data_IF_836888315761
#
_entry.id   IF_836888315761
#
_cell.length_a   1.000
_cell.length_b   1.000
_cell.length_c   1.000
_cell.angle_alpha   90.00
_cell.angle_beta   90.00
_cell.angle_gamma   90.00
#
_symmetry.space_group_name_H-M   'P 1'
#
loop_
_entity.id
_entity.type
_entity.pdbx_description
1 polymer ?
#
# COMPACT_ATOMS: atom_id res chain seq x y z
N UNK A 1 15.13 -10.18 -14.44
CA UNK A 1 14.30 -9.19 -14.17
C UNK A 1 14.10 -8.68 -12.93
N UNK A 2 13.20 -7.32 -13.08
CA UNK A 2 12.97 -6.75 -11.82
C UNK A 2 11.32 -6.11 -11.91
N UNK A 3 10.54 -6.27 -11.52
CA UNK A 3 9.15 -5.62 -11.75
C UNK A 3 9.17 -4.48 -11.77
N UNK A 4 8.22 -3.47 -12.09
CA UNK A 4 8.01 -2.13 -12.31
C UNK A 4 7.41 -1.33 -11.01
N UNK A 5 7.94 -0.63 -10.29
CA UNK A 5 7.78 0.10 -9.15
C UNK A 5 6.70 0.69 -9.30
N UNK A 6 6.77 1.39 -10.30
CA UNK A 6 5.73 2.61 -11.20
C UNK A 6 4.45 2.09 -11.85
N UNK A 7 4.50 1.04 -11.90
CA UNK A 7 3.17 0.08 -11.95
C UNK A 7 2.17 -0.17 -10.96
N UNK A 8 2.74 -0.86 -9.50
CA UNK A 8 2.58 -1.34 -8.78
C UNK A 8 1.67 0.31 -7.68
N UNK A 9 2.88 1.03 -8.23
CA UNK A 9 2.56 2.54 -7.51
C UNK A 9 1.42 3.55 -8.42
N UNK A 10 1.26 3.30 -9.19
CA UNK A 10 0.05 3.94 -10.41
C UNK A 10 -1.33 3.24 -9.65
N UNK A 11 -1.22 1.77 -9.52
CA UNK A 11 -2.37 1.31 -9.37
C UNK A 11 -2.88 1.21 -7.88
N UNK A 12 -2.20 1.45 -7.03
CA UNK A 12 -1.92 1.39 -5.57
C UNK A 12 -2.78 2.89 -5.31
N UNK A 13 -1.85 3.94 -6.26
CA UNK A 13 -2.86 5.50 -5.67
C UNK A 13 -3.58 5.48 -6.20
N UNK A 14 -4.40 4.93 -7.52
CA UNK A 14 -5.89 5.09 -8.41
C UNK A 14 -6.64 4.56 -6.97
N UNK A 15 -6.40 2.51 -6.67
CA UNK A 15 -7.14 2.09 -5.86
C UNK A 15 -7.08 3.23 -4.62
N UNK A 16 -6.23 3.71 -3.52
CA UNK A 16 -6.54 4.75 -3.18
C UNK A 16 -7.57 5.88 -3.04
N UNK A 17 -7.67 6.75 -4.41
CA UNK A 17 -8.35 7.35 -4.55
C UNK A 17 -10.00 6.41 -4.33
N UNK A 18 -9.95 5.58 -4.94
CA UNK A 18 -11.32 4.98 -5.10
C UNK A 18 -11.65 4.37 -3.46
N UNK A 19 -10.81 3.93 -3.03
CA UNK A 19 -11.02 3.41 -1.41
C UNK A 19 -11.53 4.35 -0.59
N UNK A 20 -10.45 5.71 -0.51
CA UNK A 20 -10.99 6.66 0.43
C UNK A 20 -11.86 7.51 0.10
N UNK A 21 -12.35 7.92 -1.44
CA UNK A 21 -13.95 8.17 -1.52
C UNK A 21 -14.75 7.50 -1.33
N UNK A 22 -15.07 6.30 -1.66
CA UNK A 22 -16.12 5.04 -0.87
C UNK A 22 -16.56 5.20 0.65
N UNK A 23 -15.02 4.48 1.19
CA UNK A 23 -15.15 4.93 2.61
C UNK A 23 -15.79 6.40 3.47
N UNK A 24 -15.03 7.47 3.26
CA UNK A 24 -16.03 8.56 3.39
C UNK A 24 -17.21 9.08 3.09
N UNK A 25 -17.29 8.57 1.93
CA UNK A 25 -19.16 8.25 1.49
C UNK A 25 -19.78 7.86 2.41
N UNK A 26 -19.28 6.31 3.14
CA UNK A 26 -20.63 5.83 3.89
C UNK A 26 -20.74 6.51 5.45
N UNK A 27 -19.35 7.13 5.87
CA UNK A 27 -18.90 8.09 7.57
C UNK A 27 -20.23 9.32 6.44
N UNK A 28 -20.13 9.65 5.99
CA UNK A 28 -20.60 10.87 5.16
C UNK A 28 -22.65 10.39 5.59
N UNK A 29 -22.86 9.40 4.78
CA UNK A 29 -23.90 8.64 5.00
C UNK A 29 -24.46 8.55 6.13
N UNK A 30 -23.36 8.03 7.11
CA UNK A 30 -23.80 7.87 8.26
C UNK A 30 -24.02 9.22 9.19
N UNK A 31 -24.10 10.20 8.29
CA UNK A 31 -23.81 11.59 9.55
C UNK A 31 -22.43 11.54 10.39
N UNK A 32 -21.20 11.32 9.84
CA UNK A 32 -20.39 11.51 10.94
C UNK A 32 -19.57 13.12 9.87
N UNK A 33 -19.50 13.75 11.45
CA UNK A 33 -19.26 15.31 11.33
C UNK A 33 -18.30 15.56 10.50
N UNK A 34 -17.87 16.08 9.98
CA UNK A 34 -16.70 17.17 9.11
C UNK A 34 -15.71 17.68 9.90
N UNK A 35 -15.70 17.41 11.14
CA UNK A 35 -14.98 18.09 12.25
C UNK A 35 -14.75 17.07 13.40
N UNK A 36 -14.92 15.52 12.77
CA UNK A 36 -14.70 15.20 13.90
C UNK A 36 -13.69 14.53 13.86
N UNK A 37 -12.69 13.68 15.20
CA UNK A 37 -11.70 13.11 15.35
C UNK A 37 -11.12 12.20 14.35
N UNK A 38 -12.06 11.40 13.71
CA UNK A 38 -12.20 10.58 12.42
C UNK A 38 -11.97 11.22 11.51
N UNK A 39 -12.58 11.96 11.14
CA UNK A 39 -12.42 12.67 9.63
C UNK A 39 -11.18 13.59 9.40
N UNK A 40 -10.73 13.99 10.11
CA UNK A 40 -9.95 14.67 10.63
C UNK A 40 -8.13 14.07 10.54
N UNK A 41 -8.53 12.70 11.32
CA UNK A 41 -7.36 11.60 11.35
C UNK A 41 -7.57 11.40 9.05
N UNK A 42 -8.76 10.78 8.95
CA UNK A 42 -8.45 10.36 7.46
C UNK A 42 -8.20 11.35 6.29
N UNK A 43 -8.61 12.77 6.81
CA UNK A 43 -8.32 14.04 5.82
C UNK A 43 -6.76 14.24 6.00
N UNK A 44 -6.01 14.10 7.16
CA UNK A 44 -4.52 14.33 7.34
C UNK A 44 -3.40 13.61 6.52
N UNK A 45 -3.51 12.05 6.27
CA UNK A 45 -2.50 11.91 5.22
C UNK A 45 -3.36 10.68 4.22
N UNK A 46 -4.02 11.14 3.30
CA UNK A 46 -4.97 10.28 2.55
C UNK A 46 -3.79 9.63 1.04
N UNK A 47 -2.64 10.34 0.78
CA UNK A 47 -2.08 9.72 -0.13
C UNK A 47 -0.42 9.45 0.08
N UNK A 48 -0.35 8.53 1.10
CA UNK A 48 0.93 8.36 1.78
C UNK A 48 1.35 7.29 0.70
N UNK A 49 3.12 6.86 1.01
CA UNK A 49 3.21 6.07 -0.12
C UNK A 49 3.76 5.01 0.63
N UNK A 50 3.82 4.57 1.88
CA UNK A 50 3.49 3.30 2.72
C UNK A 50 2.65 2.43 2.89
N UNK A 51 2.29 1.59 2.37
CA UNK A 51 1.79 0.24 2.66
C UNK A 51 1.71 -0.78 3.53
N UNK A 52 1.38 -2.14 3.78
CA UNK A 52 1.17 -3.17 4.42
C UNK A 52 1.36 -4.27 3.28
N UNK A 53 1.79 -5.43 3.78
CA UNK A 53 1.71 -6.91 2.81
C UNK A 53 0.35 -7.02 1.83
N UNK A 54 -0.34 -7.00 2.67
CA UNK A 54 -2.05 -7.49 2.32
C UNK A 54 -2.40 -5.74 0.86
N UNK A 55 -1.69 -4.48 1.23
CA UNK A 55 -2.31 -3.73 0.30
C UNK A 55 -1.53 -4.08 -0.85
N UNK A 56 -0.46 -4.47 -0.69
CA UNK A 56 0.35 -5.04 -2.11
C UNK A 56 -0.08 -5.90 -2.66
N UNK A 57 -0.49 -6.86 -2.35
CA UNK A 57 -1.36 -8.18 -2.73
C UNK A 57 -2.68 -7.74 -3.13
N UNK A 58 -3.30 -6.88 -2.90
CA UNK A 58 -4.56 -6.50 -3.36
C UNK A 58 -4.21 -5.97 -4.59
N UNK A 59 -3.16 -5.12 -4.69
CA UNK A 59 -3.11 -4.31 -6.26
C UNK A 59 -2.55 -5.25 -7.06
N UNK A 60 -1.67 -6.39 -6.69
CA UNK A 60 -1.04 -7.37 -7.38
C UNK A 60 -1.80 -8.08 -8.23
N UNK A 61 -2.83 -8.95 -7.14
CA UNK A 61 -4.01 -9.50 -7.56
C UNK A 61 -4.83 -9.00 -8.55
N UNK A 62 -5.05 -7.71 -8.42
CA UNK A 62 -5.78 -7.20 -9.36
C UNK A 62 -5.59 -6.74 -10.68
N UNK A 63 -4.53 -6.11 -10.52
CA UNK A 63 -3.79 -5.76 -12.07
C UNK A 63 -2.67 -6.19 -12.07
N UNK A 64 -2.12 -7.24 -11.57
CA UNK A 64 -0.92 -8.07 -11.97
C UNK A 64 0.00 -7.13 -11.73
N UNK A 65 1.76 -7.68 -12.39
CA UNK A 65 2.81 -6.93 -12.51
C UNK A 65 3.17 -6.82 -13.97
N UNK A 66 4.22 -5.93 -14.29
CA UNK A 66 4.89 -5.94 -15.41
C UNK A 66 6.57 -6.07 -14.92
N UNK A 67 7.62 -6.00 -15.97
CA UNK A 67 9.00 -6.01 -15.73
C UNK A 67 9.00 -4.32 -16.18
N UNK A 68 9.72 -4.09 -15.56
CA UNK A 68 10.58 -2.83 -15.36
C UNK A 68 10.93 -1.93 -16.67
N UNK A 69 11.19 -2.68 -17.31
CA UNK A 69 11.70 -2.04 -18.80
C UNK A 69 10.58 -1.96 -19.43
N UNK A 70 9.49 -2.05 -19.26
CA UNK A 70 8.35 -1.83 -19.83
C UNK A 70 7.69 -0.87 -19.29
N UNK A 71 7.39 -0.36 -18.09
CA UNK A 71 6.78 0.88 -17.49
C UNK A 71 8.10 1.49 -16.51
N UNK A 72 9.43 2.17 -17.03
CA UNK A 72 9.91 2.27 -16.13
C UNK A 72 9.50 3.36 -15.17
N UNK A 73 10.70 3.98 -14.30
CA UNK A 73 10.45 4.95 -13.11
C UNK A 73 10.01 6.21 -14.07
N UNK A 74 9.30 7.05 -13.58
CA UNK A 74 9.32 8.21 -14.20
C UNK A 74 10.49 9.32 -13.24
N UNK A 75 10.25 10.72 -13.30
CA UNK A 75 10.40 11.81 -12.19
C UNK A 75 9.74 11.64 -11.65
N UNK A 76 8.44 11.51 -11.34
CA UNK A 76 7.53 11.98 -10.41
C UNK A 76 7.41 10.48 -9.63
N UNK A 77 8.08 9.72 -9.83
CA UNK A 77 7.74 8.05 -9.11
C UNK A 77 8.80 7.87 -8.37
N UNK A 78 9.74 8.76 -8.81
CA UNK A 78 11.23 9.07 -8.04
C UNK A 78 11.02 10.27 -6.33
N UNK A 79 10.45 11.07 -7.06
CA UNK A 79 9.73 12.12 -6.07
C UNK A 79 7.82 12.23 -6.22
N UNK A 80 7.45 11.90 -5.45
CA UNK A 80 5.73 11.56 -5.55
C UNK A 80 5.32 12.93 -4.92
N UNK A 81 6.04 14.05 -4.29
CA UNK A 81 5.30 14.85 -3.52
C UNK A 81 4.59 15.80 -4.13
N UNK A 82 5.10 16.47 -5.30
CA UNK A 82 3.73 16.94 -6.11
C UNK A 82 2.85 16.45 -6.62
N UNK A 83 2.71 14.94 -6.68
CA UNK A 83 1.91 14.53 -7.31
C UNK A 83 0.72 14.43 -5.95
N UNK A 84 1.41 13.49 -4.95
CA UNK A 84 0.71 13.56 -3.57
C UNK A 84 -0.41 14.35 -3.51
N UNK A 85 0.33 16.21 -3.59
CA UNK A 85 -0.20 17.65 -3.20
C UNK A 85 -1.39 17.25 -3.64
N UNK A 86 -0.97 16.77 -5.27
CA UNK A 86 -2.36 17.80 -6.33
C UNK A 86 -3.32 16.13 -6.18
N UNK A 87 -3.45 15.17 -5.63
CA UNK A 87 -4.53 13.87 -5.57
C UNK A 87 -5.20 14.31 -4.13
N UNK A 88 -4.27 14.72 -3.20
CA UNK A 88 -4.36 15.25 -1.79
C UNK A 88 -6.16 16.27 -2.02
N UNK A 89 -5.29 17.57 -2.61
CA UNK A 89 -6.37 18.68 -2.93
C UNK A 89 -7.52 18.35 -3.63
N UNK A 90 -7.68 17.59 -4.48
CA UNK A 90 -8.70 16.67 -5.62
C UNK A 90 -9.69 16.20 -4.37
N UNK A 91 -8.87 15.23 -3.50
CA UNK A 91 -9.87 14.34 -2.62
C UNK A 91 -10.29 14.85 -1.49
N UNK A 92 -9.72 15.92 -0.90
CA UNK A 92 -10.37 17.34 -0.01
C UNK A 92 -11.47 18.22 -0.54
N UNK A 93 -11.25 18.15 -1.76
CA UNK A 93 -12.58 19.03 -2.63
C UNK A 93 -13.52 18.07 -2.93
N UNK A 94 -13.47 16.31 -3.10
CA UNK A 94 -14.21 15.82 -3.29
C UNK A 94 -15.44 15.50 -2.05
N UNK A 95 -14.59 15.41 -1.07
CA UNK A 95 -15.38 15.53 0.18
C UNK A 95 -16.02 16.42 0.75
N UNK A 96 -15.10 17.32 0.53
CA UNK A 96 -16.17 18.95 0.69
C UNK A 96 -17.74 18.98 -0.14
N UNK A 97 -17.66 18.12 -1.19
CA UNK A 97 -18.50 18.21 -2.15
C UNK A 97 -19.44 17.11 -1.87
N UNK A 98 -19.30 16.24 -1.09
CA UNK A 98 -19.87 14.97 -0.57
C UNK A 98 -20.75 15.65 0.47
N UNK A 99 -20.17 16.07 1.57
CA UNK A 99 -20.89 16.72 2.59
C UNK A 99 -22.00 17.93 2.61
N UNK A 100 -21.60 18.85 1.11
CA UNK A 100 -22.52 19.85 0.07
C UNK A 100 -23.80 19.07 -0.15
N UNK A 101 -23.58 18.00 -0.69
CA UNK A 101 -24.78 17.01 -1.28
C UNK A 101 -25.93 16.31 -0.15
N UNK A 102 -25.85 16.73 0.79
CA UNK A 102 -26.97 17.08 1.81
C UNK A 102 -28.08 15.71 1.80
N UNK A 103 -26.89 14.57 1.62
CA UNK A 103 -27.79 12.88 1.56
C UNK A 103 -28.25 12.59 0.25
N UNK A 104 -27.62 13.51 -0.87
CA UNK A 104 -28.36 13.30 -2.03
C UNK A 104 -27.18 11.81 -2.81
N UNK A 105 -27.84 10.28 -2.46
CA UNK A 105 -27.07 9.46 -3.03
C UNK A 105 -26.07 9.82 -4.49
N UNK A 106 -27.00 10.15 -5.57
CA UNK A 106 -26.54 10.53 -6.86
C UNK A 106 -25.73 11.21 -7.04
N UNK A 107 -25.31 12.87 -6.05
CA UNK A 107 -24.81 13.45 -6.37
C UNK A 107 -23.26 12.91 -5.83
N UNK A 108 -23.63 12.16 -4.55
CA UNK A 108 -22.25 11.24 -4.15
C UNK A 108 -21.78 10.34 -4.72
N UNK A 109 -22.05 9.57 -5.69
CA UNK A 109 -21.78 8.73 -6.59
C UNK A 109 -20.91 9.57 -7.90
N UNK A 110 -21.94 10.69 -8.39
CA UNK A 110 -21.14 11.15 -9.50
C UNK A 110 -19.94 12.10 -9.04
N UNK A 111 -19.92 12.45 -7.90
CA UNK A 111 -18.46 12.89 -7.09
C UNK A 111 -17.44 11.95 -7.50
N UNK A 112 -17.50 10.79 -6.60
CA UNK A 112 -16.67 9.76 -6.63
C UNK A 112 -16.42 9.40 -8.23
N UNK A 113 -17.01 9.13 -8.92
CA UNK A 113 -17.14 9.06 -10.35
C UNK A 113 -16.15 10.26 -11.29
N UNK A 114 -16.86 10.98 -11.08
CA UNK A 114 -15.51 12.68 -11.34
C UNK A 114 -14.12 12.37 -11.06
N UNK A 115 -14.10 12.42 -9.24
CA UNK A 115 -12.66 12.57 -8.84
C UNK A 115 -12.15 11.37 -8.94
N UNK A 116 -12.59 10.16 -9.36
CA UNK A 116 -11.59 8.88 -9.79
C UNK A 116 -11.13 9.10 -11.07
N UNK A 117 -11.84 9.44 -11.99
CA UNK A 117 -11.62 9.93 -13.17
C UNK A 117 -10.36 11.02 -13.47
N UNK A 118 -10.30 12.17 -12.23
CA UNK A 118 -9.54 13.02 -12.25
C UNK A 118 -8.46 12.41 -11.28
N UNK A 119 -8.20 11.54 -10.53
CA UNK A 119 -6.93 10.84 -10.25
C UNK A 119 -6.48 9.87 -11.04
N UNK A 120 -7.12 9.39 -12.09
CA UNK A 120 -6.62 8.69 -13.20
C UNK A 120 -5.85 9.81 -14.09
N UNK A 121 -6.58 10.73 -14.16
CA UNK A 121 -5.85 11.55 -15.37
C UNK A 121 -4.30 12.28 -14.52
N UNK A 122 -4.13 12.42 -13.27
CA UNK A 122 -3.10 13.17 -12.30
C UNK A 122 -2.33 11.80 -12.62
N UNK A 123 -2.46 10.59 -12.45
CA UNK A 123 -1.76 9.14 -12.11
C UNK A 123 -0.61 9.25 -13.64
N UNK A 124 -1.72 9.39 -14.83
CA UNK A 124 -1.45 8.92 -16.08
C UNK A 124 -0.29 10.45 -16.45
N UNK A 125 -0.30 11.86 -16.34
CA UNK A 125 0.31 12.43 -16.65
C UNK A 125 1.56 12.54 -15.73
N UNK A 126 1.99 12.30 -14.21
CA UNK A 126 2.90 11.74 -13.59
C UNK A 126 3.66 10.61 -13.85
N UNK A 127 3.01 9.56 -14.19
CA UNK A 127 3.79 7.60 -14.30
C UNK A 127 3.76 7.18 -15.45
N UNK A 128 2.76 8.16 -16.38
CA UNK A 128 2.60 7.52 -17.57
C UNK A 128 1.51 6.60 -17.85
N UNK A 129 1.25 6.03 -19.31
CA UNK A 129 -0.43 5.13 -18.84
C UNK A 129 0.05 3.82 -18.39
N UNK A 130 -0.36 2.97 -17.84
CA UNK A 130 0.25 1.51 -17.81
C UNK A 130 -0.31 0.48 -18.72
N UNK A 131 0.21 -0.43 -19.51
CA UNK A 131 0.18 -1.26 -20.67
C UNK A 131 -0.65 -2.13 -19.82
N UNK A 132 -1.95 -2.35 -21.01
CA UNK A 132 -3.11 -3.92 -20.76
C UNK A 132 -2.54 -4.80 -21.40
N UNK A 133 -1.57 -5.33 -22.47
CA UNK A 133 -0.53 -6.21 -22.49
C UNK A 133 0.57 -5.75 -23.05
N UNK A 134 1.19 -6.47 -22.97
CA UNK A 134 2.99 -6.81 -23.71
C UNK A 134 3.24 -7.56 -23.97
N UNK A 135 4.27 -7.88 -25.13
CA UNK A 135 4.93 -9.20 -25.41
C UNK A 135 6.21 -9.27 -24.64
N UNK A 136 6.14 -10.44 -23.87
CA UNK A 136 7.42 -11.30 -23.16
C UNK A 136 8.00 -11.61 -23.88
N UNK A 137 9.23 -11.34 -23.45
CA UNK A 137 10.48 -12.53 -23.96
C UNK A 137 11.60 -12.35 -23.21
N UNK A 138 12.32 -13.45 -22.85
CA UNK A 138 14.01 -12.75 -21.85
C UNK A 138 14.64 -14.40 -22.39
N UNK A 139 15.72 -13.56 -21.83
CA UNK A 139 17.22 -14.91 -21.57
C UNK A 139 17.32 -15.33 -20.67
N UNK A 140 17.57 -16.45 -20.61
CA UNK A 140 17.62 -16.85 -18.85
C UNK A 140 18.84 -16.94 -19.09
N UNK A 141 19.83 -17.25 -17.29
CA UNK A 141 20.91 -17.24 -16.76
C UNK A 141 21.55 -18.15 -17.49
N UNK A 142 21.04 -19.26 -18.68
CA UNK A 142 21.97 -20.05 -18.46
C UNK A 142 22.04 -20.08 -20.69
N UNK A 143 21.52 -18.34 -20.94
CA UNK A 143 21.61 -18.43 -22.10
C UNK A 143 20.72 -18.35 -23.31
N UNK A 144 19.87 -18.74 -22.69
CA UNK A 144 18.49 -19.83 -23.50
C UNK A 144 17.42 -18.57 -23.51
N UNK A 145 17.23 -18.50 -24.89
CA UNK A 145 16.10 -17.31 -25.29
C UNK A 145 14.73 -18.05 -25.07
N UNK A 146 13.52 -17.41 -24.81
CA UNK A 146 12.06 -17.70 -24.33
C UNK A 146 11.44 -16.55 -24.67
N UNK A 147 9.65 -17.40 -25.10
CA UNK A 147 9.19 -16.28 -25.25
C UNK A 147 7.57 -16.66 -25.38
N UNK A 148 6.72 -15.87 -24.50
CA UNK A 148 5.45 -16.09 -24.29
C UNK A 148 4.66 -15.17 -25.05
N UNK A 149 5.25 -14.34 -26.03
CA UNK A 149 4.48 -13.66 -26.51
C UNK A 149 3.44 -12.54 -26.20
N UNK A 150 2.36 -12.57 -26.85
CA UNK A 150 1.40 -11.26 -26.54
C UNK A 150 0.90 -11.73 -24.65
N UNK A 151 0.83 -11.25 -23.73
CA UNK A 151 0.40 -11.10 -22.36
C UNK A 151 -0.13 -10.22 -21.12
N UNK A 152 -0.72 -10.33 -20.71
CA UNK A 152 -1.62 -9.33 -19.76
C UNK A 152 -0.65 -9.82 -18.98
N UNK A 153 -0.82 -8.24 -17.97
CA UNK A 153 -0.06 -8.39 -16.62
C UNK A 153 -0.74 -8.66 -15.81
N UNK A 154 -1.89 -9.24 -15.36
CA UNK A 154 -2.49 -10.64 -14.69
C UNK A 154 -2.29 -11.59 -14.99
N UNK A 155 -1.99 -11.97 -16.15
CA UNK A 155 -1.80 -13.90 -16.81
C UNK A 155 -0.16 -13.48 -16.54
N UNK A 156 0.83 -12.50 -16.73
CA UNK A 156 2.20 -12.64 -16.09
C UNK A 156 2.50 -12.92 -14.62
N UNK A 157 1.62 -12.16 -14.17
CA UNK A 157 1.65 -12.64 -12.56
C UNK A 157 1.11 -14.00 -12.06
N UNK A 158 0.55 -14.41 -12.57
CA UNK A 158 -0.31 -15.80 -12.36
C UNK A 158 1.06 -16.81 -13.03
N UNK A 159 1.68 -16.40 -14.07
CA UNK A 159 2.58 -17.66 -14.70
C UNK A 159 3.42 -17.17 -13.81
N UNK A 160 4.21 -15.89 -13.46
CA UNK A 160 5.72 -15.90 -12.59
C UNK A 160 5.52 -15.85 -11.43
N UNK A 161 4.34 -15.75 -10.89
CA UNK A 161 4.53 -15.81 -9.30
C UNK A 161 3.86 -16.10 -8.32
N UNK A 162 2.43 -16.41 -9.14
CA UNK A 162 1.58 -17.21 -8.51
C UNK A 162 1.95 -18.65 -7.88
N UNK A 163 2.77 -19.32 -8.25
CA UNK A 163 3.53 -20.76 -7.87
C UNK A 163 4.30 -20.10 -6.52
N UNK A 164 4.69 -19.34 -6.26
CA UNK A 164 5.18 -18.44 -4.77
C UNK A 164 3.72 -18.61 -3.61
N UNK A 165 2.95 -18.79 -3.87
CA UNK A 165 1.76 -19.00 -2.86
C UNK A 165 1.79 -17.56 -1.82
N UNK A 166 2.13 -16.15 -1.87
CA UNK A 166 2.33 -14.99 -1.39
C UNK A 166 1.48 -14.75 -0.99
N UNK A 167 -0.14 -15.70 -1.17
CA UNK A 167 -1.05 -15.14 -0.51
C UNK A 167 -1.57 -15.92 0.88
N UNK A 168 -0.29 -16.90 0.96
CA UNK A 168 -0.47 -17.50 2.86
C UNK A 168 0.57 -16.73 3.59
N UNK A 169 1.29 -15.97 3.40
CA UNK A 169 1.96 -15.04 4.16
C UNK A 169 1.26 -14.55 5.03
N UNK A 170 1.16 -14.69 6.95
CA UNK A 170 0.44 -13.92 7.30
C UNK A 170 1.40 -12.72 8.16
N UNK A 171 0.38 -11.09 8.51
CA UNK A 171 1.95 -10.30 8.76
C UNK A 171 1.59 -10.61 10.59
N UNK A 172 2.71 -10.43 11.37
CA UNK A 172 3.03 -10.69 12.69
C UNK A 172 3.19 -9.25 13.18
N UNK A 173 2.85 -8.73 14.12
CA UNK A 173 2.66 -7.92 15.17
C UNK A 173 2.91 -8.36 16.58
N UNK A 174 3.66 -7.64 17.18
CA UNK A 174 3.78 -7.53 18.78
C UNK A 174 3.11 -6.23 19.15
N UNK A 175 2.17 -5.83 19.48
CA UNK A 175 0.94 -5.20 20.38
C UNK A 175 0.86 -5.58 22.09
N UNK A 176 1.87 -4.33 22.84
CA UNK A 176 1.60 -5.06 23.80
C UNK A 176 0.08 -4.13 24.87
N UNK A 177 -0.43 -3.57 24.26
CA UNK A 177 -2.13 -3.34 24.59
C UNK A 177 -2.54 -4.52 25.32
N UNK A 178 -3.43 -4.17 26.62
CA UNK A 178 -3.86 -5.30 27.34
C UNK A 178 -5.27 -5.88 26.70
N UNK A 179 -5.79 -5.12 25.86
CA UNK A 179 -7.05 -5.23 24.81
C UNK A 179 -6.94 -6.04 23.96
N UNK A 180 -5.60 -6.35 23.53
CA UNK A 180 -5.03 -6.82 22.36
C UNK A 180 -4.45 -8.58 22.39
N UNK A 181 -4.85 -9.51 23.28
CA UNK A 181 -4.29 -10.68 23.19
C UNK A 181 -3.45 -11.39 22.55
N UNK A 182 -2.47 -12.45 23.08
CA UNK A 182 -1.72 -12.60 21.66
C UNK A 182 -2.19 -13.94 21.40
N UNK A 183 -2.05 -14.31 20.17
CA UNK A 183 -2.44 -15.42 19.40
C UNK A 183 -3.93 -15.01 18.56
N UNK A 184 -4.41 -13.64 18.98
CA UNK A 184 -5.57 -13.29 17.72
C UNK A 184 -5.36 -12.01 16.95
N UNK A 185 -6.20 -12.54 15.77
CA UNK A 185 -6.14 -11.31 15.04
C UNK A 185 -6.51 -9.98 14.95
N UNK A 186 -5.97 -8.66 14.68
CA UNK A 186 -6.00 -7.24 14.81
C UNK A 186 -6.12 -6.83 13.47
N UNK A 187 -7.38 -6.05 13.23
CA UNK A 187 -7.46 -5.63 11.78
C UNK A 187 -7.23 -3.81 12.51
N UNK A 188 -7.42 -2.90 11.26
CA UNK A 188 -7.53 -1.70 11.41
C UNK A 188 -8.50 -1.37 10.76
N UNK A 189 -9.23 -0.52 11.40
CA UNK A 189 -10.82 0.09 10.62
C UNK A 189 -9.90 1.07 9.57
N UNK A 190 -10.23 1.51 8.19
CA UNK A 190 -10.14 2.49 7.46
C UNK A 190 -8.88 2.73 7.08
N UNK A 191 -7.77 1.27 7.21
CA UNK A 191 -6.76 1.06 6.85
C UNK A 191 -6.87 0.37 5.00
N UNK A 192 -6.97 0.80 3.98
CA UNK A 192 -7.01 -0.20 2.93
C UNK A 192 -6.71 0.92 1.82
N UNK A 193 -6.54 -0.26 0.70
CA UNK A 193 -6.50 0.81 -0.57
C UNK A 193 -7.27 0.17 -2.15
N UNK A 194 -7.63 -1.04 -1.60
CA UNK A 194 -8.74 -1.98 -2.59
C UNK A 194 -10.09 -1.52 -2.09
N UNK A 195 -10.96 -1.31 -2.82
CA UNK A 195 -12.50 -1.16 -2.44
C UNK A 195 -12.69 -2.59 -2.35
N UNK A 196 -13.14 -3.47 -1.50
CA UNK A 196 -13.30 -5.09 -1.74
C UNK A 196 -12.43 -6.04 -1.68
N UNK A 197 -11.36 -5.60 -1.33
CA UNK A 197 -9.92 -5.92 -1.26
C UNK A 197 -9.86 -6.61 0.09
N UNK A 198 -9.08 -7.82 0.23
CA UNK A 198 -8.63 -8.26 1.70
C UNK A 198 -8.28 -7.48 2.38
N UNK A 199 -8.80 -7.34 4.04
CA UNK A 199 -8.83 -6.58 4.93
C UNK A 199 -7.03 -6.41 5.54
N UNK A 200 -6.75 -5.27 6.18
CA UNK A 200 -5.26 -5.36 6.92
C UNK A 200 -5.57 -6.12 8.09
N UNK A 201 -4.78 -6.89 8.05
CA UNK A 201 -4.94 -7.65 9.49
C UNK A 201 -3.40 -8.23 10.08
N UNK A 202 -3.14 -8.39 11.53
CA UNK A 202 -1.97 -9.26 11.72
C UNK A 202 -2.50 -9.78 12.60
N UNK A 203 -1.46 -10.84 12.92
CA UNK A 203 -1.50 -11.98 14.10
C UNK A 203 -0.99 -11.09 15.29
N UNK A 204 -1.29 -10.93 16.45
CA UNK A 204 -0.58 -10.59 17.79
C UNK A 204 0.16 -11.90 18.04
N UNK A 205 1.41 -11.68 17.89
CA UNK A 205 2.57 -12.83 19.01
C UNK A 205 3.29 -11.91 19.74
N UNK A 206 3.92 -13.00 20.40
CA UNK A 206 5.33 -12.20 21.54
C UNK A 206 6.18 -11.92 20.66
N UNK A 207 6.80 -10.74 20.84
CA UNK A 207 8.39 -10.07 20.02
C UNK A 207 9.41 -11.51 19.61
N UNK A 208 9.02 -12.18 20.91
CA UNK A 208 10.19 -13.29 20.64
C UNK A 208 9.56 -14.41 19.81
N UNK A 209 8.87 -14.54 19.93
CA UNK A 209 8.39 -15.77 18.28
C UNK A 209 8.26 -14.82 16.62
N UNK A 210 8.41 -13.67 16.83
CA UNK A 210 8.63 -12.91 15.69
C UNK A 210 10.00 -12.78 14.94
N UNK A 211 11.13 -12.88 16.31
CA UNK A 211 12.54 -13.02 16.02
C UNK A 211 13.09 -14.48 15.72
N UNK A 212 12.32 -15.58 15.88
CA UNK A 212 12.02 -16.88 15.38
C UNK A 212 11.80 -16.85 14.25
N UNK A 213 10.67 -16.43 13.83
CA UNK A 213 10.59 -16.66 12.64
C UNK A 213 11.06 -16.40 11.35
N UNK A 214 11.83 -14.80 12.00
CA UNK A 214 12.36 -14.21 10.68
C UNK A 214 13.89 -14.73 10.64
N UNK A 215 14.54 -15.57 11.90
CA UNK A 215 15.42 -16.51 12.01
C UNK A 215 15.50 -17.35 10.97
N UNK A 216 14.42 -17.97 11.31
CA UNK A 216 13.79 -19.57 10.70
C UNK A 216 13.81 -18.97 8.54
N UNK A 217 13.23 -17.94 8.48
CA UNK A 217 12.74 -17.34 7.23
C UNK A 217 14.47 -17.28 6.76
N UNK A 218 14.90 -16.32 7.44
CA UNK A 218 16.48 -15.80 6.29
C UNK A 218 17.20 -16.87 6.56
N UNK A 219 17.69 -18.02 7.96
CA UNK A 219 18.81 -18.97 7.85
C UNK A 219 18.48 -20.37 6.75
N UNK A 220 17.33 -20.44 7.02
CA UNK A 220 16.79 -21.36 6.88
C UNK A 220 16.37 -21.96 5.54
N UNK A 221 15.64 -21.02 5.22
CA UNK A 221 15.00 -20.76 3.51
C UNK A 221 15.78 -19.91 2.72
N UNK A 222 16.54 -19.25 2.95
CA UNK A 222 17.22 -17.75 2.33
C UNK A 222 16.40 -16.91 2.11
N UNK A 223 14.87 -16.54 2.59
CA UNK A 223 14.24 -15.68 2.21
C UNK A 223 14.00 -14.28 2.76
N UNK A 224 14.32 -13.25 1.85
CA UNK A 224 13.99 -11.80 2.89
C UNK A 224 13.13 -11.64 3.43
N UNK A 225 13.05 -11.02 4.18
CA UNK A 225 11.48 -10.73 5.33
C UNK A 225 11.24 -9.65 4.58
N UNK A 226 10.17 -9.11 4.81
CA UNK A 226 9.59 -7.59 4.52
C UNK A 226 8.83 -7.28 6.26
N UNK A 227 9.20 -6.19 6.57
CA UNK A 227 8.77 -6.05 8.09
C UNK A 227 8.97 -3.93 7.96
N UNK A 228 8.03 -4.07 9.17
CA UNK A 228 7.99 -2.13 9.13
C UNK A 228 8.42 -1.95 10.66
N UNK A 229 9.42 -1.35 10.95
CA UNK A 229 9.63 -0.41 12.70
C UNK A 229 9.58 0.98 12.18
N UNK A 230 9.95 1.13 13.73
CA UNK A 230 9.91 2.94 13.97
C UNK A 230 11.54 3.16 14.09
N UNK A 231 12.39 2.80 13.12
CA UNK A 231 13.75 3.47 12.58
C UNK A 231 14.20 4.46 13.12
N UNK A 232 13.60 5.54 12.85
CA UNK A 232 14.03 7.11 12.98
C UNK A 232 14.80 7.27 13.89
N UNK A 233 14.13 7.61 15.82
CA UNK A 233 14.89 7.47 16.54
C UNK A 233 16.44 6.71 16.86
N UNK A 234 16.48 5.70 16.34
CA UNK A 234 17.57 4.78 16.54
C UNK A 234 18.60 4.55 15.09
N UNK A 235 18.39 6.08 14.13
CA UNK A 235 19.24 6.16 13.30
C UNK A 235 19.84 6.61 13.02
N UNK A 236 21.29 6.64 13.19
CA UNK A 236 22.62 6.99 13.09
C UNK A 236 23.14 7.54 11.58
N UNK A 237 22.54 8.53 10.70
CA UNK A 237 22.78 8.86 9.41
C UNK A 237 23.83 8.90 8.79
N UNK A 238 24.96 9.24 9.74
CA UNK A 238 26.13 10.10 9.22
C UNK A 238 27.23 8.51 9.05
N UNK A 239 27.05 7.37 10.03
CA UNK A 239 27.71 6.61 9.98
C UNK A 239 26.83 5.22 9.27
N UNK A 240 25.57 5.79 8.92
CA UNK A 240 24.58 4.47 8.42
C UNK A 240 24.33 3.17 8.96
N UNK A 241 24.21 3.54 10.26
CA UNK A 241 23.56 2.28 11.12
C UNK A 241 22.84 2.98 12.38
N UNK A 242 22.11 1.87 12.65
CA UNK A 242 21.05 1.74 14.23
C UNK A 242 21.48 1.18 14.80
N UNK A 243 21.56 2.48 16.43
CA UNK A 243 21.94 1.82 17.64
C UNK A 243 20.79 2.23 18.77
N UNK A 244 20.53 1.32 19.44
CA UNK A 244 19.24 1.28 20.85
C UNK A 244 19.74 2.02 21.35
N UNK A 245 20.53 2.88 21.91
CA UNK A 245 21.06 3.48 22.87
C UNK A 245 21.17 5.31 22.24
N UNK A 246 21.09 4.92 21.11
CA UNK A 246 20.71 6.78 20.53
C UNK A 246 19.52 7.48 20.95
N UNK A 247 18.44 6.55 21.27
CA UNK A 247 17.07 7.11 21.75
C UNK A 247 16.66 5.98 23.34
N UNK A 248 16.69 6.37 24.19
CA UNK A 248 16.02 5.89 25.36
C UNK A 248 14.45 6.31 25.66
N UNK A 249 13.99 5.17 24.79
CA UNK A 249 12.73 5.39 24.70
C UNK A 249 11.68 5.73 26.09
N UNK A 250 12.23 4.16 27.17
CA UNK A 250 11.62 4.45 28.80
C UNK A 250 11.63 5.58 29.18
N UNK A 251 12.77 6.49 29.06
CA UNK A 251 13.51 7.14 29.90
C UNK A 251 12.71 8.67 29.85
N UNK A 252 12.29 8.86 28.19
CA UNK A 252 11.76 9.97 27.78
C UNK A 252 10.55 9.81 27.91
N UNK A 253 9.22 8.79 27.68
CA UNK A 253 8.17 8.79 27.88
C UNK A 253 8.03 7.75 29.33
N UNK A 254 9.06 8.01 30.21
CA UNK A 254 8.67 6.94 31.47
C UNK A 254 7.49 6.05 31.32
N UNK A 255 8.16 4.22 30.40
CA UNK A 255 7.65 3.53 30.40
C UNK A 255 8.45 2.64 30.42
N UNK A 256 8.27 1.16 30.72
CA UNK A 256 9.06 0.08 31.36
C UNK A 256 9.24 -0.64 29.89
#
# INVERSE_FOLDING_TARGET
FEFSQNYAMYYDKLERVNYFLQDVAELVKAGEPSDSRLMQHLLADVMGDGGQWTMAMNVYKKYGAVPKDLFPETESSKNTGEMNIQLRHMLHTAVAHMYAADGDASKVEAIIADATAAGHRILTIHLGEPPVSFDWEWTDKDGEFHRDGEITPVEFWKKYVGPADLEDYVCLVDDPRTEHAKGKKIGIEHLGNVAGGDATEYLNVPNQFMKDCVKQILVEQGIPVWFGADCHPFMDRENGAWATDLFEYGRVYDVD
#
